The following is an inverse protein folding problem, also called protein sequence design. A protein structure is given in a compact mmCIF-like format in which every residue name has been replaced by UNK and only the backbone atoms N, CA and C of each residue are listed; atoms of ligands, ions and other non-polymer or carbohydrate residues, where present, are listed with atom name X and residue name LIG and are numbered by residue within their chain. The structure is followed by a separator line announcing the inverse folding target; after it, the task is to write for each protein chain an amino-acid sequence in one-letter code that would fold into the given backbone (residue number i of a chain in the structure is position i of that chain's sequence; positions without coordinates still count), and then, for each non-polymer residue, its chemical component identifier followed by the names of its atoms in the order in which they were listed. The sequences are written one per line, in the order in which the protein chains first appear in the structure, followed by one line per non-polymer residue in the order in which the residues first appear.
data_IF_182323204740
#
_entry.id   IF_182323204740
#
_cell.length_a   1.000
_cell.length_b   1.000
_cell.length_c   1.000
_cell.angle_alpha   90.00
_cell.angle_beta   90.00
_cell.angle_gamma   90.00
#
_symmetry.space_group_name_H-M   'P 1'
#
loop_
_entity.id
_entity.type
_entity.pdbx_description
1 polymer ?
#
# COMPACT_ATOMS: atom_id res chain seq x y z
N UNK A 1 -6.72 95.53 -3.70
CA UNK A 1 -8.40 95.42 -4.60
C UNK A 1 -8.39 93.58 -3.60
N UNK A 2 -9.52 93.99 -2.88
CA UNK A 2 -11.19 93.47 -3.15
C UNK A 2 -10.92 91.75 -3.10
N UNK A 3 -11.86 91.28 -2.51
CA UNK A 3 -13.44 91.43 -1.41
C UNK A 3 -14.17 90.14 -1.60
N UNK A 4 -14.59 90.04 -0.61
CA UNK A 4 -15.38 88.90 0.26
C UNK A 4 -16.74 88.41 -0.89
N UNK A 5 -16.76 87.05 -0.57
CA UNK A 5 -18.46 86.10 -1.02
C UNK A 5 -18.35 84.97 -1.65
N UNK A 6 -18.24 83.58 -1.11
CA UNK A 6 -19.64 83.22 -0.26
C UNK A 6 -20.24 82.62 -1.73
N UNK A 7 -19.59 81.34 -1.48
CA UNK A 7 -21.00 80.55 -2.20
C UNK A 7 -21.14 78.83 -1.20
N UNK A 8 -22.42 78.97 -0.49
CA UNK A 8 -23.42 77.89 -0.28
C UNK A 8 -23.08 76.24 0.02
N UNK A 9 -22.84 76.04 1.04
CA UNK A 9 -22.94 74.59 1.90
C UNK A 9 -24.39 73.29 2.15
N UNK A 10 -25.07 73.80 0.97
CA UNK A 10 -26.55 73.16 0.57
C UNK A 10 -26.83 72.80 -0.16
N UNK A 11 -25.27 71.68 -0.33
CA UNK A 11 -25.79 70.85 -1.46
C UNK A 11 -24.97 68.96 -1.12
N UNK A 12 -24.99 68.30 -0.13
CA UNK A 12 -24.67 67.15 0.04
C UNK A 12 -25.41 66.40 1.22
N UNK A 13 -26.93 66.66 0.93
CA UNK A 13 -27.62 65.69 1.75
C UNK A 13 -28.24 64.42 0.74
N UNK A 14 -27.39 63.45 1.10
CA UNK A 14 -27.35 61.64 0.29
C UNK A 14 -26.81 61.41 1.49
N UNK A 15 -26.60 61.24 3.18
CA UNK A 15 -26.50 60.52 4.24
C UNK A 15 -27.88 59.79 4.18
N UNK A 16 -27.86 59.02 3.87
CA UNK A 16 -28.73 57.68 4.25
C UNK A 16 -28.12 56.13 3.36
N UNK A 17 -28.00 54.89 4.05
CA UNK A 17 -28.09 53.39 3.81
C UNK A 17 -26.61 52.91 3.63
N UNK A 18 -25.51 53.46 4.86
CA UNK A 18 -24.70 52.39 4.23
C UNK A 18 -25.03 51.27 5.45
N UNK A 19 -25.75 49.76 5.32
CA UNK A 19 -26.17 48.96 6.61
C UNK A 19 -24.86 48.49 7.34
N UNK A 20 -25.15 49.05 8.61
CA UNK A 20 -24.39 48.41 10.16
C UNK A 20 -24.36 46.69 9.53
N UNK A 21 -23.67 46.29 8.85
CA UNK A 21 -23.34 44.72 8.98
C UNK A 21 -23.19 44.02 10.20
N UNK A 22 -23.87 43.54 10.75
CA UNK A 22 -23.11 43.35 12.40
C UNK A 22 -21.81 42.40 12.38
N UNK A 23 -21.01 42.72 13.32
CA UNK A 23 -19.41 42.07 13.42
C UNK A 23 -20.10 40.75 13.64
N UNK A 24 -21.21 40.13 14.44
CA UNK A 24 -21.53 38.50 14.21
C UNK A 24 -21.82 37.85 12.66
N UNK A 25 -21.63 38.53 11.68
CA UNK A 25 -22.00 38.05 10.70
C UNK A 25 -20.64 37.58 9.65
N UNK A 26 -19.95 38.01 10.07
CA UNK A 26 -18.34 37.63 9.39
C UNK A 26 -17.69 36.60 10.10
N UNK A 27 -17.58 36.86 11.16
CA UNK A 27 -17.63 35.40 12.48
C UNK A 27 -18.17 33.68 12.03
N UNK A 28 -19.57 33.98 11.42
CA UNK A 28 -20.21 32.80 10.90
C UNK A 28 -19.80 32.33 9.10
N UNK A 29 -19.14 33.31 8.37
CA UNK A 29 -19.00 32.68 7.64
C UNK A 29 -17.70 32.15 7.33
N UNK A 30 -16.29 32.41 7.67
CA UNK A 30 -15.42 31.86 7.82
C UNK A 30 -15.39 30.33 8.62
N UNK A 31 -15.81 30.20 9.83
CA UNK A 31 -16.56 29.29 10.33
C UNK A 31 -17.77 28.37 9.39
N UNK A 32 -18.88 28.50 8.96
CA UNK A 32 -19.47 27.30 7.83
C UNK A 32 -18.60 27.45 6.85
N UNK A 33 -17.44 28.51 6.13
CA UNK A 33 -16.64 27.72 5.30
C UNK A 33 -15.04 26.59 6.01
N UNK A 34 -14.75 26.84 6.50
CA UNK A 34 -14.30 25.84 7.49
C UNK A 34 -14.30 24.56 7.93
N UNK A 35 -16.02 24.22 8.17
CA UNK A 35 -17.00 23.04 8.68
C UNK A 35 -17.03 22.63 7.18
N UNK A 36 -16.93 23.52 5.82
CA UNK A 36 -17.29 22.59 4.97
C UNK A 36 -16.00 21.99 4.21
N UNK A 37 -15.03 22.56 4.42
CA UNK A 37 -13.79 22.38 3.87
C UNK A 37 -13.40 21.30 5.05
N UNK A 38 -13.56 20.97 5.97
CA UNK A 38 -13.76 19.61 7.25
C UNK A 38 -14.34 18.67 6.41
N UNK A 39 -15.55 18.51 6.25
CA UNK A 39 -16.67 18.10 5.74
C UNK A 39 -16.29 17.27 4.25
N UNK A 40 -15.32 18.28 3.10
CA UNK A 40 -15.13 18.00 2.14
C UNK A 40 -13.67 17.01 2.60
N UNK A 41 -12.60 17.61 3.68
CA UNK A 41 -11.81 16.40 3.99
C UNK A 41 -11.93 15.11 4.25
N UNK A 42 -13.07 14.98 5.02
CA UNK A 42 -13.40 13.97 5.23
C UNK A 42 -13.95 13.00 4.65
N UNK A 43 -15.00 13.36 3.35
CA UNK A 43 -14.84 13.15 2.11
C UNK A 43 -14.12 12.55 1.04
N UNK A 44 -12.62 13.22 1.32
CA UNK A 44 -11.57 12.90 0.15
C UNK A 44 -10.79 11.88 1.26
N UNK A 45 -10.34 11.72 2.39
CA UNK A 45 -10.01 10.67 3.20
C UNK A 45 -10.06 9.20 2.80
N UNK A 46 -11.06 9.09 2.25
CA UNK A 46 -11.36 7.27 1.94
C UNK A 46 -10.67 7.11 0.26
N UNK A 47 -10.51 8.24 -0.26
CA UNK A 47 -9.77 8.39 -1.63
C UNK A 47 -7.92 8.36 -1.66
N UNK A 48 -7.59 9.26 -0.41
CA UNK A 48 -6.46 9.19 -0.47
C UNK A 48 -5.57 8.07 0.31
N UNK A 49 -6.70 7.23 1.30
CA UNK A 49 -6.04 6.03 1.83
C UNK A 49 -5.70 5.07 0.71
N UNK A 50 -6.12 5.00 -0.12
CA UNK A 50 -7.05 3.81 -1.42
C UNK A 50 -5.71 4.68 -2.41
N UNK A 51 -4.99 5.37 -2.42
CA UNK A 51 -3.90 5.65 -3.24
C UNK A 51 -2.96 4.62 -3.74
N UNK A 52 -2.92 4.05 -4.84
CA UNK A 52 -2.27 2.86 -4.88
C UNK A 52 -0.82 3.15 -5.58
N UNK A 53 0.19 3.05 -5.42
CA UNK A 53 1.44 3.18 -5.65
C UNK A 53 0.86 3.46 -7.40
N UNK A 54 1.74 4.13 -8.04
CA UNK A 54 1.26 4.11 -9.81
C UNK A 54 2.26 3.17 -10.30
N UNK A 55 2.93 2.35 -9.43
CA UNK A 55 3.62 1.00 -10.13
C UNK A 55 2.86 -0.06 -10.03
N UNK A 56 2.09 -0.04 -9.31
CA UNK A 56 0.73 -1.32 -8.84
C UNK A 56 -0.18 -1.90 -10.00
N UNK A 57 0.77 -2.35 -10.92
CA UNK A 57 -0.05 -2.50 -12.22
C UNK A 57 -1.71 -3.36 -12.04
N UNK A 58 -1.47 -4.21 -11.09
CA UNK A 58 -3.03 -5.06 -10.95
C UNK A 58 -3.58 -4.58 -9.94
N UNK A 59 -3.05 -2.90 -8.77
CA UNK A 59 -3.56 -2.71 -7.98
C UNK A 59 -4.01 -4.00 -6.61
N UNK A 60 -5.30 -3.60 -5.75
CA UNK A 60 -5.78 -5.06 -5.19
C UNK A 60 -6.59 -5.88 -5.68
N UNK A 61 -6.74 -5.88 -7.35
CA UNK A 61 -7.43 -6.77 -7.56
C UNK A 61 -6.90 -8.53 -8.12
N UNK A 62 -6.13 -8.23 -7.44
CA UNK A 62 -5.50 -9.73 -7.48
C UNK A 62 -4.93 -10.44 -5.77
N UNK A 63 -5.44 -9.80 -5.02
CA UNK A 63 -4.41 -9.73 -3.32
C UNK A 63 -5.45 -10.65 -2.89
N UNK A 64 -7.05 -10.58 -3.35
CA UNK A 64 -8.27 -11.22 -2.11
C UNK A 64 -8.42 -9.72 -1.06
N UNK A 65 -8.45 -10.69 -0.16
CA UNK A 65 -8.89 -9.82 1.20
C UNK A 65 -7.57 -9.84 1.95
N UNK A 66 -6.66 -10.11 1.70
CA UNK A 66 -5.26 -9.93 2.37
C UNK A 66 -4.25 -8.51 2.55
N UNK A 67 -3.89 -8.11 3.51
CA UNK A 67 -3.80 -7.50 3.92
C UNK A 67 -2.22 -6.31 3.48
N UNK A 68 -2.34 -5.03 2.70
CA UNK A 68 -0.74 -4.86 2.50
C UNK A 68 -0.37 -3.89 3.80
N UNK A 69 1.02 -4.83 3.60
CA UNK A 69 1.65 -4.09 4.92
C UNK A 69 2.52 -3.15 4.72
N UNK A 70 3.30 -3.25 3.29
CA UNK A 70 4.43 -1.90 2.93
C UNK A 70 4.26 -2.14 1.38
N UNK A 71 5.73 -0.80 1.00
CA UNK A 71 6.11 -1.60 -0.33
C UNK A 71 6.22 -2.13 -1.02
N UNK A 72 6.87 -3.19 -0.44
CA UNK A 72 8.03 -5.14 -0.88
C UNK A 72 9.24 -4.36 -1.92
N UNK A 73 9.08 -5.17 -2.73
CA UNK A 73 10.37 -5.11 -3.52
C UNK A 73 9.96 -3.89 -4.75
N UNK A 74 9.04 -3.74 -5.98
CA UNK A 74 8.74 -2.83 -6.72
C UNK A 74 7.72 -1.92 -6.44
N UNK A 75 6.94 -1.82 -5.22
CA UNK A 75 5.38 -0.96 -4.92
C UNK A 75 4.19 -1.87 -5.93
N UNK A 76 4.62 -3.02 -5.99
CA UNK A 76 3.61 -3.93 -7.01
C UNK A 76 2.87 -4.82 -5.50
N UNK A 77 1.93 -4.64 -4.93
CA UNK A 77 1.17 -5.62 -3.88
C UNK A 77 0.88 -7.43 -4.49
N UNK A 78 2.43 -7.40 -4.70
CA UNK A 78 2.84 -9.22 -4.62
C UNK A 78 3.65 -9.89 -3.58
N UNK A 79 3.35 -10.87 -3.01
CA UNK A 79 4.43 -11.69 -2.01
C UNK A 79 5.18 -12.22 -3.07
N UNK A 80 6.25 -11.94 -2.61
CA UNK A 80 7.79 -12.89 -2.28
C UNK A 80 8.38 -13.17 -1.10
N UNK A 81 9.17 -14.42 -0.86
CA UNK A 81 9.99 -14.16 -0.39
C UNK A 81 11.07 -14.54 -0.90
N UNK A 82 11.90 -13.55 -0.54
CA UNK A 82 13.32 -13.27 -1.00
C UNK A 82 14.07 -12.84 0.31
N UNK A 83 15.24 -13.34 0.34
CA UNK A 83 16.29 -12.80 1.60
C UNK A 83 16.60 -11.57 1.69
N UNK A 84 16.53 -11.04 0.40
CA UNK A 84 17.07 -9.57 -0.22
C UNK A 84 15.90 -8.31 0.07
N UNK A 85 15.09 -8.96 0.34
CA UNK A 85 13.75 -8.15 0.82
C UNK A 85 12.78 -8.97 1.42
N UNK A 86 13.06 -8.54 2.84
CA UNK A 86 12.62 -9.20 4.02
C UNK A 86 10.97 -9.06 4.38
N UNK A 87 10.72 -8.09 3.65
CA UNK A 87 8.98 -7.14 3.75
C UNK A 87 8.58 -7.15 2.78
N UNK A 88 7.62 -8.11 2.35
CA UNK A 88 7.04 -8.22 1.48
C UNK A 88 5.52 -7.23 1.69
N UNK A 89 5.32 -6.90 0.25
CA UNK A 89 4.05 -5.94 -0.21
C UNK A 89 3.04 -6.22 0.90
N UNK A 90 2.75 -7.38 0.48
CA UNK A 90 1.35 -8.29 1.36
C UNK A 90 1.85 -8.89 2.22
N UNK A 91 0.67 -9.95 3.18
CA UNK A 91 0.48 -10.79 4.33
C UNK A 91 0.44 -11.89 3.29
N UNK A 92 1.04 -13.26 3.29
CA UNK A 92 0.71 -14.76 2.76
C UNK A 92 -0.42 -14.97 3.06
N UNK A 93 -0.81 -15.14 3.87
CA UNK A 93 -2.73 -15.59 4.34
C UNK A 93 -3.53 -14.40 4.11
N UNK A 94 -4.67 -15.26 4.10
CA UNK A 94 -5.98 -13.94 4.47
C UNK A 94 -6.37 -13.92 5.80
N UNK A 95 -6.81 -12.25 6.12
CA UNK A 95 -6.94 -12.67 7.80
C UNK A 95 -8.17 -13.64 8.08
N UNK A 96 -8.68 -14.18 9.23
CA UNK A 96 -9.00 -14.94 9.75
C UNK A 96 -9.42 -14.46 11.08
N UNK A 97 -10.38 -14.65 11.34
CA UNK A 97 -11.33 -14.52 12.85
C UNK A 97 -10.56 -14.41 14.21
N UNK A 98 -10.17 -15.89 14.15
CA UNK A 98 -8.89 -15.98 14.60
C UNK A 98 -7.70 -15.24 14.66
N UNK A 99 -7.21 -15.34 13.80
CA UNK A 99 -5.80 -14.32 13.31
C UNK A 99 -6.04 -12.43 13.81
N UNK A 100 -6.78 -12.35 13.46
CA UNK A 100 -8.01 -10.72 13.84
C UNK A 100 -7.51 -10.56 15.20
N UNK A 101 -8.35 -11.97 16.45
CA UNK A 101 -8.14 -12.13 17.91
C UNK A 101 -6.60 -11.74 18.34
N UNK A 102 -6.02 -12.34 17.34
CA UNK A 102 -4.18 -12.79 17.59
C UNK A 102 -3.48 -11.07 17.72
N UNK A 103 -3.69 -10.39 16.16
CA UNK A 103 -3.72 -9.33 16.12
C UNK A 103 -3.74 -8.10 16.99
N UNK A 104 -5.14 -8.12 17.42
CA UNK A 104 -5.35 -7.43 18.97
C UNK A 104 -4.60 -7.53 20.10
N UNK A 105 -4.20 -8.54 20.16
CA UNK A 105 -3.39 -8.92 21.39
C UNK A 105 -1.98 -8.37 20.73
N UNK A 106 -1.42 -8.49 19.65
CA UNK A 106 -0.22 -8.51 19.18
C UNK A 106 0.14 -6.50 19.63
N UNK A 107 -0.97 -5.69 19.66
CA UNK A 107 -0.76 -4.52 19.73
C UNK A 107 -0.11 -4.02 21.25
N UNK A 108 -0.64 -5.07 22.02
CA UNK A 108 -0.12 -5.24 23.46
C UNK A 108 1.18 -5.84 23.75
N UNK A 109 1.73 -5.85 24.88
CA UNK A 109 3.16 -6.49 25.42
C UNK A 109 3.34 -7.64 24.69
N UNK A 110 4.54 -8.18 24.23
CA UNK A 110 4.58 -9.24 23.28
C UNK A 110 5.21 -10.70 24.74
N UNK A 111 5.30 -10.25 25.87
CA UNK A 111 5.59 -11.07 27.03
C UNK A 111 4.53 -11.91 26.99
N UNK A 112 3.15 -11.37 26.54
CA UNK A 112 2.14 -12.21 27.44
C UNK A 112 1.68 -13.17 26.65
N UNK A 113 2.31 -13.08 25.11
CA UNK A 113 1.83 -13.75 23.81
C UNK A 113 2.86 -14.70 23.99
N UNK A 114 1.78 -15.95 24.01
CA UNK A 114 2.77 -17.53 23.87
C UNK A 114 3.52 -17.78 22.83
N UNK A 115 4.24 -18.86 23.05
CA UNK A 115 5.27 -19.20 21.55
C UNK A 115 4.68 -19.55 20.72
N UNK A 116 3.07 -20.13 20.90
CA UNK A 116 2.92 -20.46 19.86
C UNK A 116 1.77 -19.80 19.03
N UNK A 117 1.77 -19.20 19.74
CA UNK A 117 0.80 -17.48 19.44
C UNK A 117 1.55 -17.19 18.76
N UNK A 118 3.08 -16.39 18.12
CA UNK A 118 4.06 -15.69 18.04
C UNK A 118 4.04 -16.51 16.41
N UNK A 119 4.16 -18.36 16.20
CA UNK A 119 4.46 -18.97 15.71
C UNK A 119 3.41 -18.87 14.49
N UNK A 120 2.44 -18.95 15.36
CA UNK A 120 0.71 -18.42 14.35
C UNK A 120 0.87 -17.09 13.74
N UNK A 121 1.35 -16.51 14.40
CA UNK A 121 1.49 -14.98 13.61
C UNK A 121 2.69 -14.62 12.77
N UNK A 122 3.76 -15.18 12.87
CA UNK A 122 4.78 -15.35 11.92
C UNK A 122 4.27 -16.34 10.60
N UNK A 123 3.81 -17.56 11.03
CA UNK A 123 2.66 -18.45 9.65
C UNK A 123 1.66 -17.48 8.64
N UNK A 124 1.35 -17.10 9.98
CA UNK A 124 0.16 -15.75 9.13
C UNK A 124 0.66 -15.08 8.03
N UNK A 125 1.91 -14.33 8.36
CA UNK A 125 2.78 -13.30 7.95
C UNK A 125 3.35 -13.65 6.72
N UNK A 126 4.53 -14.90 7.11
CA UNK A 126 5.55 -15.46 6.31
C UNK A 126 5.19 -16.71 5.57
N UNK A 127 5.35 -17.34 4.44
CA UNK A 127 5.29 -18.61 3.85
C UNK A 127 6.29 -19.46 4.49
N UNK A 128 7.64 -19.04 4.49
CA UNK A 128 9.14 -19.39 4.87
C UNK A 128 9.85 -18.66 5.47
N UNK A 129 10.35 -19.59 6.60
CA UNK A 129 11.61 -19.03 7.42
C UNK A 129 12.68 -19.18 6.56
N UNK A 130 13.57 -18.19 6.76
CA UNK A 130 15.41 -17.86 6.41
C UNK A 130 15.88 -19.34 6.16
N UNK A 131 15.13 -20.33 7.11
CA UNK A 131 15.91 -21.28 6.88
C UNK A 131 15.43 -22.49 6.06
N UNK A 132 14.24 -22.59 5.29
CA UNK A 132 13.82 -23.01 4.59
C UNK A 132 13.97 -22.67 3.23
N UNK A 133 14.11 -21.44 2.98
CA UNK A 133 14.44 -20.02 2.18
C UNK A 133 16.20 -20.98 1.42
N UNK A 134 16.84 -20.89 2.76
CA UNK A 134 18.36 -21.17 2.33
C UNK A 134 18.43 -22.75 2.61
N UNK A 135 17.86 -23.84 2.68
CA UNK A 135 17.55 -24.79 2.27
C UNK A 135 18.28 -25.27 1.04
N UNK A 136 19.24 -26.31 0.89
CA UNK A 136 19.99 -26.30 -0.38
C UNK A 136 18.72 -27.62 -0.89
N UNK A 137 18.66 -27.24 -2.33
CA UNK A 137 17.81 -28.18 -3.18
C UNK A 137 19.01 -29.28 -3.93
N UNK A 138 18.99 -30.14 -3.54
CA UNK A 138 19.68 -31.25 -4.27
C UNK A 138 19.49 -31.33 -5.63
N UNK A 139 19.13 -30.49 -6.34
CA UNK A 139 18.53 -30.42 -7.94
C UNK A 139 19.42 -30.75 -9.01
N UNK A 140 20.95 -30.44 -8.25
CA UNK A 140 21.89 -31.00 -9.39
C UNK A 140 22.30 -32.47 -9.59
N UNK A 141 21.66 -33.08 -8.53
CA UNK A 141 21.37 -34.45 -8.35
C UNK A 141 20.59 -35.05 -9.92
N UNK A 142 19.58 -34.82 -10.03
CA UNK A 142 18.78 -35.45 -11.23
C UNK A 142 19.43 -34.57 -12.60
N UNK A 143 19.69 -33.08 -12.13
CA UNK A 143 20.56 -32.87 -13.54
C UNK A 143 21.41 -33.75 -13.97
N UNK A 144 22.64 -34.26 -13.18
CA UNK A 144 23.91 -34.36 -13.85
C UNK A 144 22.75 -35.71 -14.00
N UNK A 145 22.57 -36.53 -13.31
CA UNK A 145 21.64 -37.67 -13.84
C UNK A 145 21.24 -37.85 -15.11
N UNK A 146 20.47 -36.74 -15.51
CA UNK A 146 19.78 -36.62 -16.92
C UNK A 146 20.96 -36.14 -17.87
N UNK A 147 21.44 -35.63 -17.84
CA UNK A 147 23.14 -35.63 -18.76
C UNK A 147 23.81 -36.51 -18.83
N UNK A 148 24.32 -37.37 -18.14
CA UNK A 148 24.61 -38.78 -18.40
C UNK A 148 23.86 -39.48 -19.20
N UNK A 149 22.86 -39.50 -18.74
CA UNK A 149 21.63 -40.76 -19.33
C UNK A 149 21.30 -40.26 -21.09
N UNK A 150 21.32 -38.77 -21.22
CA UNK A 150 21.14 -38.53 -22.57
C UNK A 150 22.26 -38.77 -23.31
N UNK A 151 23.36 -38.52 -22.90
CA UNK A 151 25.05 -38.62 -23.58
C UNK A 151 25.08 -40.05 -24.01
N UNK A 152 24.50 -41.25 -22.55
CA UNK A 152 24.68 -42.70 -23.08
C UNK A 152 23.90 -43.19 -24.20
N UNK A 153 22.43 -42.86 -24.12
CA UNK A 153 21.51 -42.77 -25.07
C UNK A 153 21.91 -42.27 -26.64
N UNK A 154 22.58 -41.15 -26.70
CA UNK A 154 23.03 -40.82 -28.02
C UNK A 154 23.99 -41.53 -28.36
N UNK A 155 24.55 -42.09 -27.71
CA UNK A 155 26.51 -43.12 -27.97
C UNK A 155 25.21 -44.56 -28.47
N UNK A 156 24.70 -45.10 -27.82
CA UNK A 156 23.72 -46.41 -27.71
C UNK A 156 22.57 -46.33 -29.19
N UNK A 157 22.45 -44.82 -29.46
CA UNK A 157 21.59 -44.81 -31.01
C UNK A 157 22.88 -44.48 -32.24
N UNK A 158 24.19 -43.96 -31.78
CA UNK A 158 25.07 -44.02 -32.77
C UNK A 158 25.83 -45.47 -32.99
N UNK A 159 25.52 -46.12 -32.10
CA UNK A 159 25.94 -47.87 -31.81
C UNK A 159 25.09 -48.44 -32.99
N UNK A 160 23.98 -48.17 -33.15
CA UNK A 160 23.51 -48.64 -33.44
C UNK A 160 22.85 -48.63 -34.99
N UNK A 161 22.60 -47.23 -35.09
CA UNK A 161 22.89 -46.63 -36.64
C UNK A 161 23.99 -47.43 -37.51
N UNK A 162 25.24 -47.25 -36.60
CA UNK A 162 26.06 -47.87 -37.33
C UNK A 162 26.44 -49.29 -37.70
N UNK A 163 25.69 -49.86 -36.91
CA UNK A 163 25.92 -51.44 -37.02
C UNK A 163 24.25 -51.97 -38.05
N UNK A 164 23.45 -51.10 -38.02
CA UNK A 164 22.10 -51.50 -38.98
C UNK A 164 21.88 -50.87 -39.69
N UNK A 165 22.36 -49.74 -40.33
CA UNK A 165 22.46 -48.54 -41.36
C UNK A 165 23.13 -48.75 -42.55
N UNK A 166 24.02 -49.98 -42.45
CA UNK A 166 24.27 -50.25 -44.06
C UNK A 166 23.19 -51.39 -44.26
#
# INVERSE_FOLDING_TARGET
RTAAGEVDLRRCSLLAGFPKIPLSSFKLSMANRLLQISERAVKLAPLVAQAQPAAAYHGRALIGKREVVGFGMNGEYSYIDNPDFPMPAIRYKEPTPDIEKLREKEKGDWKNLSLEEKKALYRYSFFQTYAEMNASRNEWKPIVGNVCLLLGATLWVWIFLKKFGE
#
